data_IF_039059787419
#
_entry.id   IF_039059787419
#
_cell.length_a   1.000
_cell.length_b   1.000
_cell.length_c   1.000
_cell.angle_alpha   90.00
_cell.angle_beta   90.00
_cell.angle_gamma   90.00
#
_symmetry.space_group_name_H-M   'P 1'
#
loop_
_entity.id
_entity.type
_entity.pdbx_description
1 polymer ?
#
# COMPACT_ATOMS: atom_id res chain seq x y z
N UNK A 1 -9.95 49.75 -21.58
CA UNK A 1 -10.30 48.40 -22.24
C UNK A 1 -9.04 46.84 -22.50
N UNK A 2 -8.18 48.05 -22.37
CA UNK A 2 -6.64 46.83 -22.68
C UNK A 2 -6.01 46.29 -21.49
N UNK A 3 -6.63 47.02 -20.50
CA UNK A 3 -6.19 46.37 -19.22
C UNK A 3 -7.06 45.68 -18.50
N UNK A 4 -8.37 45.30 -18.66
CA UNK A 4 -9.76 44.67 -18.24
C UNK A 4 -9.55 43.75 -19.04
N UNK A 5 -9.32 43.57 -20.29
CA UNK A 5 -9.18 42.62 -20.55
C UNK A 5 -7.63 41.39 -20.31
N UNK A 6 -6.79 42.03 -20.11
CA UNK A 6 -5.37 41.21 -19.23
C UNK A 6 -5.91 40.56 -17.89
N UNK A 7 -6.50 41.51 -17.13
CA UNK A 7 -7.14 41.20 -15.66
C UNK A 7 -8.25 39.66 -15.59
N UNK A 8 -9.51 39.95 -16.95
CA UNK A 8 -10.18 38.93 -17.63
C UNK A 8 -8.95 37.68 -18.15
N UNK A 9 -8.35 37.74 -18.36
CA UNK A 9 -7.26 36.71 -19.07
C UNK A 9 -6.77 36.01 -17.69
N UNK A 10 -6.05 36.90 -17.13
CA UNK A 10 -5.72 35.94 -15.31
C UNK A 10 -6.35 35.04 -14.72
N UNK A 11 -7.49 35.88 -14.45
CA UNK A 11 -9.12 35.42 -13.95
C UNK A 11 -9.14 33.90 -14.13
N UNK A 12 -9.18 33.62 -15.32
CA UNK A 12 -9.69 32.74 -16.57
C UNK A 12 -8.90 31.71 -16.50
N UNK A 13 -7.69 32.01 -16.69
CA UNK A 13 -6.22 31.30 -16.69
C UNK A 13 -5.95 30.93 -14.84
N UNK A 14 -6.07 31.34 -13.81
CA UNK A 14 -5.89 30.98 -12.18
C UNK A 14 -7.35 30.30 -12.28
N UNK A 15 -8.87 30.08 -12.85
CA UNK A 15 -9.63 29.13 -12.79
C UNK A 15 -9.30 27.72 -13.51
N UNK A 16 -9.01 28.05 -14.28
CA UNK A 16 -8.97 27.21 -15.17
C UNK A 16 -7.54 26.15 -14.30
N UNK A 17 -6.26 26.28 -14.07
CA UNK A 17 -5.66 25.67 -13.39
C UNK A 17 -6.37 25.22 -12.08
N UNK A 18 -6.89 26.16 -11.67
CA UNK A 18 -7.59 25.62 -10.04
C UNK A 18 -8.49 24.13 -10.40
N UNK A 19 -9.09 24.13 -11.98
CA UNK A 19 -10.05 23.11 -12.02
C UNK A 19 -9.15 22.08 -12.34
N UNK A 20 -7.74 22.15 -12.98
CA UNK A 20 -6.87 20.98 -13.32
C UNK A 20 -6.37 19.97 -12.42
N UNK A 21 -6.61 19.94 -11.29
CA UNK A 21 -6.23 19.73 -9.67
C UNK A 21 -7.03 19.05 -9.58
N UNK A 22 -8.44 18.60 -9.46
CA UNK A 22 -9.38 17.57 -9.12
C UNK A 22 -9.20 16.70 -9.91
N UNK A 23 -8.58 16.02 -10.99
CA UNK A 23 -8.26 14.89 -11.06
C UNK A 23 -8.44 14.15 -10.20
N UNK A 24 -9.57 13.01 -10.64
CA UNK A 24 -9.27 11.90 -9.66
C UNK A 24 -8.44 11.25 -9.13
N UNK A 25 -7.45 11.83 -7.30
CA UNK A 25 -6.53 10.96 -7.46
C UNK A 25 -7.08 9.38 -6.60
N UNK A 26 -6.19 8.69 -7.15
CA UNK A 26 -6.34 7.35 -6.41
C UNK A 26 -6.58 7.27 -4.98
N UNK A 27 -7.94 7.06 -4.41
CA UNK A 27 -7.81 7.04 -3.30
C UNK A 27 -6.83 6.27 -2.30
N UNK A 28 -6.03 6.87 -1.06
CA UNK A 28 -5.06 6.26 -0.33
C UNK A 28 -5.95 5.19 0.32
N UNK A 29 -5.65 3.84 0.48
CA UNK A 29 -5.78 2.67 0.87
C UNK A 29 -5.25 2.18 1.84
N UNK A 30 -3.71 2.45 1.60
CA UNK A 30 -2.49 2.16 2.53
C UNK A 30 -2.28 2.77 3.50
N UNK A 31 -2.19 1.99 4.83
CA UNK A 31 -2.71 2.38 6.07
C UNK A 31 -1.17 3.30 6.68
N UNK A 32 0.02 2.80 5.94
CA UNK A 32 1.37 3.04 6.26
C UNK A 32 1.46 4.84 5.88
N UNK A 33 0.85 5.19 4.43
CA UNK A 33 0.87 6.53 3.94
C UNK A 33 -0.57 7.22 4.40
N UNK A 34 -1.02 7.27 5.82
CA UNK A 34 -2.18 7.69 6.29
C UNK A 34 -1.50 8.21 7.62
N UNK A 35 -2.68 9.66 7.60
CA UNK A 35 -2.39 9.73 9.09
C UNK A 35 -3.76 9.17 9.77
N UNK A 36 -3.79 9.52 11.22
CA UNK A 36 -4.59 8.93 11.76
C UNK A 36 -6.13 9.68 11.42
N UNK A 37 -6.12 10.56 11.70
CA UNK A 37 -7.56 11.08 11.25
C UNK A 37 -7.82 10.70 10.00
N UNK A 38 -7.31 10.62 9.02
CA UNK A 38 -7.46 10.13 7.82
C UNK A 38 -8.11 8.39 7.98
N UNK A 39 -7.51 7.96 8.32
CA UNK A 39 -7.89 6.61 8.84
C UNK A 39 -9.11 6.47 9.72
N UNK A 40 -9.34 7.35 10.87
CA UNK A 40 -10.69 7.65 11.12
C UNK A 40 -11.32 7.54 10.51
N UNK A 41 -11.33 8.98 9.53
CA UNK A 41 -12.50 9.22 8.51
C UNK A 41 -13.00 8.33 7.48
N UNK A 42 -11.70 7.40 7.14
CA UNK A 42 -11.94 6.32 6.08
C UNK A 42 -13.27 5.31 7.05
N UNK A 43 -12.70 5.23 8.11
CA UNK A 43 -13.71 4.19 8.57
C UNK A 43 -14.94 3.99 8.93
N UNK A 44 -15.17 5.89 9.14
CA UNK A 44 -16.26 6.36 9.98
C UNK A 44 -16.91 7.52 8.97
N UNK A 45 -16.41 7.76 7.51
CA UNK A 45 -17.22 8.31 6.60
C UNK A 45 -16.83 8.18 5.55
N UNK A 46 -15.98 7.27 5.19
CA UNK A 46 -16.16 6.14 4.03
C UNK A 46 -16.75 4.93 3.94
N UNK A 47 -16.45 4.07 5.23
CA UNK A 47 -17.19 3.10 5.56
C UNK A 47 -16.43 1.97 5.33
N UNK A 48 -14.71 2.33 5.53
CA UNK A 48 -13.79 1.22 5.17
C UNK A 48 -14.15 0.01 6.30
N UNK A 49 -14.55 -0.82 6.34
CA UNK A 49 -14.77 -1.85 7.10
C UNK A 49 -13.70 -3.23 7.40
N UNK A 50 -12.46 -3.35 6.22
CA UNK A 50 -12.24 -4.36 5.97
C UNK A 50 -10.55 -3.88 5.49
N UNK A 51 -9.27 -4.83 6.56
CA UNK A 51 -8.10 -4.57 6.47
C UNK A 51 -7.34 -6.03 5.95
N UNK A 52 -6.92 -5.67 4.42
CA UNK A 52 -5.39 -6.43 4.61
C UNK A 52 -4.27 -6.71 4.93
N UNK A 53 -4.02 -7.67 5.47
CA UNK A 53 -2.79 -7.50 5.97
C UNK A 53 -1.93 -9.23 4.71
N UNK A 54 -1.20 -8.82 4.55
CA UNK A 54 -0.02 -9.17 3.51
C UNK A 54 1.29 -9.79 3.94
N UNK A 55 1.60 -10.87 3.87
CA UNK A 55 2.87 -11.11 4.38
C UNK A 55 3.74 -11.20 3.18
N UNK A 56 4.83 -10.63 3.03
CA UNK A 56 5.84 -10.70 1.65
C UNK A 56 6.79 -11.84 2.10
N UNK A 57 8.16 -11.27 1.88
CA UNK A 57 9.08 -12.30 1.89
C UNK A 57 10.48 -11.90 1.69
N UNK A 58 11.63 -12.48 1.90
CA UNK A 58 13.23 -12.11 1.53
C UNK A 58 13.70 -13.55 1.67
N UNK A 59 13.20 -13.72 -0.14
CA UNK A 59 14.31 -15.32 -0.36
C UNK A 59 15.49 -15.56 -1.66
N UNK A 60 15.86 -16.31 -1.65
CA UNK A 60 16.68 -16.68 -2.95
C UNK A 60 15.09 -17.24 -3.96
N UNK A 61 15.79 -16.48 -5.39
CA UNK A 61 14.73 -16.85 -6.25
C UNK A 61 15.77 -16.78 -7.52
N UNK A 62 16.68 -17.46 -7.60
CA UNK A 62 17.82 -18.07 -8.09
C UNK A 62 18.78 -17.03 -8.61
N UNK A 63 19.53 -16.71 -9.63
CA UNK A 63 21.19 -16.33 -9.84
C UNK A 63 20.14 -14.36 -10.80
N UNK A 64 19.06 -14.59 -11.14
CA UNK A 64 18.61 -13.57 -11.63
C UNK A 64 17.51 -12.77 -12.05
N UNK A 65 16.77 -12.98 -10.27
CA UNK A 65 16.12 -11.88 -9.72
C UNK A 65 16.66 -12.15 -7.88
N UNK A 66 16.04 -10.40 -7.62
CA UNK A 66 16.18 -9.75 -6.37
C UNK A 66 15.22 -10.86 -5.11
N UNK A 67 16.17 -10.69 -3.99
CA UNK A 67 15.13 -11.32 -3.36
C UNK A 67 13.92 -11.23 -2.35
N UNK A 68 13.47 -9.90 -2.90
CA UNK A 68 12.96 -8.77 -2.17
C UNK A 68 11.30 -8.91 -2.95
N UNK A 69 10.94 -10.11 -3.74
CA UNK A 69 9.84 -10.23 -5.08
C UNK A 69 8.85 -10.20 -4.49
N UNK A 70 8.19 -11.34 -3.25
CA UNK A 70 7.29 -11.21 -2.74
C UNK A 70 6.67 -9.50 -2.07
N UNK A 71 7.28 -8.97 -1.18
CA UNK A 71 7.31 -7.72 -0.94
C UNK A 71 6.79 -6.92 -1.86
N UNK A 72 7.71 -7.08 -3.10
CA UNK A 72 7.20 -5.98 -3.97
C UNK A 72 6.04 -6.22 -4.73
N UNK A 73 6.28 -7.33 -4.86
CA UNK A 73 4.53 -7.86 -5.57
C UNK A 73 3.02 -7.30 -4.91
N UNK A 74 3.31 -8.06 -3.21
CA UNK A 74 2.79 -7.56 -2.15
C UNK A 74 1.95 -6.14 -2.19
N UNK A 75 3.12 -5.00 -2.26
CA UNK A 75 3.09 -3.44 -2.21
C UNK A 75 2.37 -2.92 -3.26
N UNK A 76 2.13 -3.65 -4.63
CA UNK A 76 1.83 -3.67 -6.00
C UNK A 76 0.16 -3.65 -6.03
N UNK A 77 0.03 -5.12 -5.36
CA UNK A 77 -0.82 -6.17 -5.70
C UNK A 77 -2.30 -5.76 -4.30
N UNK A 78 -1.84 -5.54 -3.33
CA UNK A 78 -2.98 -4.77 -1.95
C UNK A 78 -3.44 -3.81 -1.90
N UNK A 79 -2.84 -2.70 -2.36
CA UNK A 79 -3.80 -1.59 -2.84
C UNK A 79 -4.89 -1.51 -4.29
N UNK A 80 -4.60 -2.63 -4.92
CA UNK A 80 -5.11 -2.61 -5.84
C UNK A 80 -6.16 -3.64 -5.84
N UNK A 81 -6.37 -4.60 -4.57
CA UNK A 81 -7.02 -5.52 -4.52
C UNK A 81 -7.99 -4.54 -3.37
N UNK A 82 -7.76 -4.00 -2.16
CA UNK A 82 -8.26 -3.33 -1.89
C UNK A 82 -9.39 -2.28 -2.31
N UNK A 83 -8.78 -1.42 -3.19
CA UNK A 83 -9.34 -0.41 -4.33
C UNK A 83 -10.78 -1.28 -5.10
N UNK A 84 -10.65 -2.47 -5.00
CA UNK A 84 -11.48 -3.35 -5.96
C UNK A 84 -12.79 -3.78 -5.02
N UNK A 85 -12.29 -4.04 -3.76
CA UNK A 85 -13.00 -4.25 -2.86
C UNK A 85 -14.17 -3.28 -2.12
N UNK A 86 -13.07 -1.74 -2.44
CA UNK A 86 -14.22 -0.85 -2.32
C UNK A 86 -14.26 -0.24 -1.01
N UNK A 87 -14.33 -1.65 0.10
CA UNK A 87 -14.46 -1.24 1.58
C UNK A 87 -13.45 -1.81 2.06
N UNK A 88 -11.97 -1.97 1.54
CA UNK A 88 -10.95 -2.30 1.77
C UNK A 88 -9.59 -1.60 2.30
N UNK A 89 -8.74 -1.08 3.22
CA UNK A 89 -7.66 -0.68 3.73
C UNK A 89 -6.34 -1.75 3.46
N UNK A 90 -5.23 -1.71 3.36
CA UNK A 90 -4.17 -2.05 3.87
C UNK A 90 -3.49 -1.71 4.92
N UNK A 91 -2.75 -2.62 6.02
CA UNK A 91 -1.60 -2.90 6.53
C UNK A 91 -0.72 -2.74 5.68
N UNK A 92 0.45 -2.11 6.76
CA UNK A 92 1.86 -2.28 6.53
C UNK A 92 2.09 -4.16 6.22
N UNK A 93 3.01 -4.38 5.07
CA UNK A 93 3.43 -5.08 4.47
C UNK A 93 4.29 -6.28 5.10
N UNK A 94 4.17 -6.93 5.67
CA UNK A 94 5.06 -7.76 6.70
C UNK A 94 6.19 -8.07 5.81
N UNK A 95 7.45 -8.20 5.69
CA UNK A 95 8.27 -8.60 5.11
C UNK A 95 8.77 -9.99 5.41
N UNK A 96 8.09 -10.68 6.04
CA UNK A 96 8.47 -12.16 6.58
C UNK A 96 7.89 -12.94 5.97
N UNK A 97 8.38 -14.60 5.54
CA UNK A 97 7.77 -15.48 5.65
C UNK A 97 8.40 -16.49 6.18
N UNK A 98 7.71 -18.24 6.12
CA UNK A 98 8.21 -19.11 7.06
C UNK A 98 9.27 -19.89 6.20
N UNK A 99 10.66 -20.00 7.18
CA UNK A 99 11.38 -21.14 6.62
C UNK A 99 11.59 -22.70 7.07
N UNK A 100 11.59 -23.85 6.54
CA UNK A 100 11.37 -23.54 4.79
C UNK A 100 9.63 -23.43 4.35
N UNK A 101 10.01 -22.31 3.18
CA UNK A 101 8.85 -22.72 2.69
C UNK A 101 8.80 -23.34 1.17
N UNK A 102 7.87 -24.88 1.74
CA UNK A 102 7.63 -25.96 0.94
C UNK A 102 8.78 -26.77 1.41
N UNK A 103 9.89 -27.25 2.60
CA UNK A 103 10.37 -28.46 2.98
C UNK A 103 11.55 -28.67 2.33
N UNK A 104 11.99 -27.50 1.30
CA UNK A 104 13.40 -27.60 0.78
C UNK A 104 14.15 -26.11 0.86
N UNK A 105 15.53 -26.56 1.56
CA UNK A 105 16.51 -25.87 1.51
C UNK A 105 17.26 -25.65 2.90
N UNK A 106 18.46 -24.78 2.77
CA UNK A 106 19.00 -24.67 4.01
C UNK A 106 19.20 -23.16 4.09
N UNK A 107 19.62 -22.16 4.88
CA UNK A 107 19.76 -20.97 4.98
C UNK A 107 20.58 -20.33 3.69
N UNK A 108 19.87 -19.80 2.76
CA UNK A 108 20.66 -19.63 1.61
C UNK A 108 20.74 -17.81 1.89
N UNK A 109 21.80 -17.07 1.28
CA UNK A 109 22.37 -15.78 1.23
C UNK A 109 21.41 -15.03 0.94
N UNK A 110 21.43 -14.01 2.20
CA UNK A 110 20.35 -13.06 2.36
C UNK A 110 18.81 -13.34 2.62
N UNK A 111 18.73 -14.61 2.66
CA UNK A 111 17.20 -15.12 2.90
C UNK A 111 16.74 -14.79 4.47
N UNK A 112 15.61 -14.09 4.54
CA UNK A 112 14.90 -13.78 5.87
C UNK A 112 13.77 -14.34 6.39
N UNK A 113 13.33 -14.72 7.05
CA UNK A 113 12.26 -15.91 7.10
C UNK A 113 12.52 -16.27 8.97
N UNK A 114 11.11 -16.20 9.62
CA UNK A 114 10.57 -16.80 10.84
C UNK A 114 10.13 -18.32 10.88
N UNK A 115 10.86 -18.84 12.26
CA UNK A 115 10.07 -20.30 12.38
C UNK A 115 8.59 -20.07 12.11
N UNK A 116 8.03 -21.37 11.95
CA UNK A 116 6.70 -21.19 11.83
C UNK A 116 5.78 -20.89 12.46
N UNK A 117 5.68 -21.30 13.90
CA UNK A 117 5.58 -20.73 15.52
C UNK A 117 5.46 -19.26 15.74
N UNK A 118 6.43 -18.61 15.34
CA UNK A 118 6.97 -17.32 15.27
C UNK A 118 6.19 -16.24 14.61
N UNK A 119 5.83 -17.25 13.04
CA UNK A 119 5.43 -16.08 11.92
C UNK A 119 3.82 -16.00 12.30
N UNK A 120 3.59 -17.38 13.07
CA UNK A 120 1.81 -17.92 13.17
C UNK A 120 1.78 -16.46 14.52
N UNK A 121 2.45 -16.75 15.60
CA UNK A 121 2.47 -15.11 16.87
C UNK A 121 2.27 -14.07 16.19
N UNK A 122 3.19 -13.69 15.29
CA UNK A 122 3.58 -12.37 14.88
C UNK A 122 2.11 -11.88 14.16
N UNK A 123 1.76 -12.96 13.15
CA UNK A 123 0.17 -12.43 12.43
C UNK A 123 -0.80 -12.32 13.24
N UNK A 124 -1.05 -13.22 14.42
CA UNK A 124 -1.94 -13.69 15.68
C UNK A 124 -1.50 -11.93 16.39
N UNK A 125 -0.21 -11.23 16.73
CA UNK A 125 -0.53 -10.21 17.60
C UNK A 125 -0.37 -8.79 16.63
N UNK A 126 -0.49 -8.93 15.25
CA UNK A 126 -0.38 -7.70 14.14
C UNK A 126 -2.22 -7.44 13.96
N UNK A 127 -2.76 -8.57 13.97
CA UNK A 127 -4.40 -8.84 14.14
C UNK A 127 -5.71 -8.13 15.24
N UNK A 128 -4.71 -8.63 16.34
CA UNK A 128 -5.29 -7.99 17.96
C UNK A 128 -5.53 -6.77 18.06
#
# INVERSE_FOLDING_TARGET
>A
MRKLAGTICILVLVIAIGLAQTGPRQEQVEIELMTYPEIYSAIHDHGKTTVLVYNGGTEQRGPHAVLGGHTFMARAIAPMVARKLGNALVAPVLPFSVNPAGGVDPKMPGSVALAPELFQKVNEAVVD
#
